data_IF_323321406252
#
_entry.id   IF_323321406252
#
_cell.length_a   1.000
_cell.length_b   1.000
_cell.length_c   1.000
_cell.angle_alpha   90.00
_cell.angle_beta   90.00
_cell.angle_gamma   90.00
#
_symmetry.space_group_name_H-M   'P 1'
#
loop_
_entity.id
_entity.type
_entity.pdbx_description
1 polymer ?
#
# COMPACT_ATOMS: atom_id res chain seq x y z
N UNK A 1 -30.89 10.67 -4.39
CA UNK A 1 -29.42 9.37 -4.31
C UNK A 1 -27.99 10.15 -4.04
N UNK A 2 -28.15 10.41 -2.60
CA UNK A 2 -26.63 11.22 -2.48
C UNK A 2 -26.12 10.68 -2.99
N UNK A 3 -24.58 11.33 -3.71
CA UNK A 3 -23.59 10.53 -3.41
C UNK A 3 -22.62 10.50 -2.62
N UNK A 4 -21.95 9.75 -2.25
CA UNK A 4 -21.31 9.86 -0.99
C UNK A 4 -20.01 11.12 -0.84
N UNK A 5 -20.18 12.06 -0.64
CA UNK A 5 -19.48 13.11 -0.35
C UNK A 5 -17.34 12.17 -0.29
N UNK A 6 -16.92 12.38 -1.75
CA UNK A 6 -15.43 12.04 -1.32
C UNK A 6 -15.10 13.09 -0.51
N UNK A 7 -15.21 12.18 1.07
CA UNK A 7 -14.39 12.27 1.82
C UNK A 7 -13.15 12.49 1.82
N UNK A 8 -12.82 13.75 1.77
CA UNK A 8 -10.89 14.15 1.54
C UNK A 8 -10.00 13.28 2.63
N UNK A 9 -9.96 12.13 2.41
CA UNK A 9 -9.16 11.94 3.32
C UNK A 9 -7.81 11.91 3.17
N UNK A 10 -7.51 12.95 3.98
CA UNK A 10 -5.92 13.65 4.45
C UNK A 10 -4.53 12.42 3.87
N UNK A 11 -4.75 11.35 3.57
CA UNK A 11 -3.87 10.25 3.50
C UNK A 11 -2.81 10.51 2.34
N UNK A 12 -1.64 10.18 2.22
CA UNK A 12 -0.35 10.62 1.75
C UNK A 12 0.42 9.32 1.67
N UNK A 13 0.70 8.35 0.88
CA UNK A 13 0.92 6.98 0.85
C UNK A 13 2.35 7.27 -0.34
N UNK A 14 3.47 6.10 -0.03
CA UNK A 14 4.44 6.27 -1.08
C UNK A 14 5.33 4.58 -0.29
N UNK A 15 5.81 4.54 -1.58
CA UNK A 15 6.32 3.12 -1.46
C UNK A 15 7.78 3.43 -0.99
N UNK A 16 8.29 3.24 0.14
CA UNK A 16 9.76 2.56 0.43
C UNK A 16 10.44 1.91 -0.39
N UNK A 17 11.81 1.53 -1.18
CA UNK A 17 12.26 0.27 -1.74
C UNK A 17 13.55 0.31 -1.04
N UNK A 18 13.88 -1.20 -0.70
CA UNK A 18 15.37 -1.23 -0.12
C UNK A 18 16.20 -2.06 -1.04
N UNK A 19 16.68 -1.77 -1.98
CA UNK A 19 17.59 -2.31 -3.27
C UNK A 19 18.38 -3.18 -3.48
N UNK A 20 19.44 -3.18 -1.91
CA UNK A 20 20.45 -3.39 -2.26
C UNK A 20 20.30 -5.23 -2.03
N UNK A 21 19.57 -5.73 -1.96
CA UNK A 21 19.67 -7.17 -2.15
C UNK A 21 18.32 -7.51 -2.70
N UNK A 22 18.99 -9.01 -3.05
CA UNK A 22 17.65 -9.59 -3.91
C UNK A 22 17.01 -10.64 -2.81
N UNK A 23 15.89 -10.85 -2.01
CA UNK A 23 14.48 -10.29 -3.19
C UNK A 23 14.46 -8.74 -3.24
N UNK A 24 13.69 -7.39 -3.75
CA UNK A 24 13.33 -6.58 -3.52
C UNK A 24 12.07 -6.73 -1.72
N UNK A 25 12.95 -5.40 -1.01
CA UNK A 25 11.66 -5.18 0.34
C UNK A 25 11.29 -3.58 -0.41
N UNK A 26 9.99 -4.09 -0.01
CA UNK A 26 8.65 -2.46 -0.57
C UNK A 26 8.14 -2.56 1.31
N UNK A 27 8.13 -1.23 1.41
CA UNK A 27 7.48 -1.01 2.53
C UNK A 27 6.94 0.46 1.83
N UNK A 28 5.07 0.39 2.61
CA UNK A 28 4.39 0.77 2.15
C UNK A 28 4.14 2.18 3.22
N UNK A 29 4.72 3.16 3.65
CA UNK A 29 4.04 4.19 4.45
C UNK A 29 3.16 5.32 4.14
N UNK A 30 2.56 5.49 5.33
CA UNK A 30 1.06 6.47 5.46
C UNK A 30 1.59 7.39 6.30
N UNK A 31 1.04 8.87 5.70
CA UNK A 31 1.04 9.99 6.52
C UNK A 31 -0.52 10.39 6.55
N UNK A 32 -1.05 11.07 7.67
CA UNK A 32 -1.99 11.22 7.68
C UNK A 32 -2.39 13.30 8.29
N UNK A 33 -2.95 14.00 8.20
CA UNK A 33 -3.17 14.77 9.10
C UNK A 33 -3.57 14.92 10.45
N UNK A 34 -4.42 13.81 11.02
CA UNK A 34 -5.15 13.29 12.08
C UNK A 34 -4.62 12.35 12.84
N UNK A 35 -4.80 11.93 14.34
CA UNK A 35 -4.69 10.92 14.51
C UNK A 35 -5.67 10.03 14.58
N UNK A 36 -5.35 8.89 13.69
CA UNK A 36 -6.67 7.51 13.95
C UNK A 36 -6.35 6.09 13.76
N UNK A 37 -6.82 5.76 13.84
CA UNK A 37 -6.82 3.83 13.49
C UNK A 37 -7.26 3.76 12.41
N UNK A 38 -6.82 3.12 11.51
CA UNK A 38 -6.98 2.71 10.38
C UNK A 38 -6.62 0.77 10.10
N UNK A 39 -7.81 0.69 9.39
CA UNK A 39 -7.42 -0.63 8.95
C UNK A 39 -7.02 -0.42 7.44
N UNK A 40 -5.84 -1.45 6.49
CA UNK A 40 -5.14 -1.61 5.30
C UNK A 40 -5.58 -2.71 4.66
N UNK A 41 -5.36 -3.24 3.67
CA UNK A 41 -5.51 -4.44 2.65
C UNK A 41 -4.35 -4.07 1.63
N UNK A 42 -3.73 -4.42 1.01
CA UNK A 42 -2.09 -4.46 0.42
C UNK A 42 -2.69 -5.75 -0.50
N UNK A 43 -2.27 -5.01 -1.65
CA UNK A 43 -2.57 -6.57 -2.90
C UNK A 43 -1.09 -5.79 -3.55
N UNK A 44 -0.13 -6.95 -3.44
CA UNK A 44 0.58 -7.12 -5.00
C UNK A 44 0.72 -8.08 -5.92
N UNK A 45 0.46 -7.67 -7.14
CA UNK A 45 0.38 -8.66 -8.46
C UNK A 45 1.52 -8.41 -9.36
N UNK A 46 2.48 -9.37 -9.16
CA UNK A 46 3.51 -9.76 -10.11
C UNK A 46 3.84 -10.34 -11.64
N UNK A 47 4.04 -10.18 -12.62
CA UNK A 47 3.52 -11.21 -13.71
C UNK A 47 5.12 -11.31 -14.44
N UNK A 48 5.62 -12.39 -14.80
CA UNK A 48 6.36 -12.39 -15.56
C UNK A 48 6.12 -13.70 -16.46
N UNK A 49 7.83 -13.98 -17.15
CA UNK A 49 7.17 -14.92 -18.21
C UNK A 49 6.71 -16.61 -17.39
N UNK A 50 7.45 -16.74 -16.39
CA UNK A 50 7.06 -17.97 -15.11
C UNK A 50 5.96 -17.60 -14.82
N UNK A 51 5.02 -17.25 -14.57
CA UNK A 51 3.79 -16.83 -14.70
C UNK A 51 3.70 -15.84 -13.56
N UNK A 52 2.59 -15.78 -12.82
CA UNK A 52 1.75 -14.74 -12.15
C UNK A 52 1.76 -15.19 -10.45
N UNK A 53 2.56 -14.29 -10.02
CA UNK A 53 2.30 -14.31 -8.39
C UNK A 53 1.48 -13.12 -7.63
N UNK A 54 0.24 -13.53 -6.87
CA UNK A 54 -0.36 -12.29 -5.85
C UNK A 54 -0.11 -12.37 -4.41
N UNK A 55 -0.05 -11.52 -3.42
CA UNK A 55 0.67 -11.44 -2.33
C UNK A 55 -0.71 -10.53 -1.74
N UNK A 56 -1.29 -11.02 -0.80
CA UNK A 56 -2.43 -9.85 -0.11
C UNK A 56 -2.03 -10.07 1.65
N UNK A 57 -2.17 -8.62 1.91
CA UNK A 57 -1.82 -8.68 3.78
C UNK A 57 -2.36 -7.30 3.71
N UNK A 58 -3.47 -7.58 4.86
CA UNK A 58 -4.56 -6.41 5.73
C UNK A 58 -3.82 -6.41 7.05
N UNK A 59 -3.90 -5.33 7.74
CA UNK A 59 -3.57 -5.17 9.08
C UNK A 59 -3.98 -3.85 9.76
N UNK A 60 -4.04 -3.64 10.61
CA UNK A 60 -4.43 -2.21 11.25
C UNK A 60 -3.11 -1.02 11.64
N UNK A 61 -3.25 -0.25 11.52
CA UNK A 61 -2.15 0.76 11.92
C UNK A 61 -2.88 2.16 12.25
N UNK A 62 -1.85 2.36 13.72
CA UNK A 62 -2.34 3.29 14.42
C UNK A 62 -1.30 4.89 13.91
N UNK A 63 -2.03 5.65 13.20
CA UNK A 63 -1.32 6.83 12.56
C UNK A 63 -1.20 7.64 13.66
N UNK A 64 -0.18 8.35 13.83
CA UNK A 64 -0.29 9.89 14.77
C UNK A 64 0.28 10.56 13.62
N UNK A 65 -0.84 12.11 13.89
CA UNK A 65 -0.53 13.20 12.45
C UNK A 65 0.55 13.75 12.48
N UNK A 66 0.71 14.02 11.39
CA UNK A 66 1.91 14.28 10.63
C UNK A 66 3.41 13.42 10.79
N UNK A 67 3.43 12.34 10.60
CA UNK A 67 4.30 11.14 11.66
C UNK A 67 4.22 10.50 10.63
N UNK A 68 5.34 10.05 9.63
CA UNK A 68 5.03 8.59 8.09
C UNK A 68 4.82 7.08 9.73
N UNK A 69 4.31 6.50 8.92
CA UNK A 69 4.06 5.06 9.77
C UNK A 69 4.00 3.98 8.37
N UNK A 70 4.97 2.93 8.83
CA UNK A 70 5.26 1.81 8.11
C UNK A 70 3.68 0.82 8.03
N UNK A 71 3.18 0.11 6.85
CA UNK A 71 2.08 -0.22 7.54
C UNK A 71 2.22 -1.96 7.28
N UNK A 72 3.33 -2.10 6.71
CA UNK A 72 4.35 -4.16 6.20
C UNK A 72 5.33 -3.61 5.82
N UNK A 73 5.80 -4.70 5.38
CA UNK A 73 6.86 -5.13 4.89
C UNK A 73 6.65 -6.03 3.52
N UNK A 74 6.46 -5.81 2.33
CA UNK A 74 6.40 -6.70 1.29
C UNK A 74 7.80 -7.33 0.86
N UNK A 75 8.01 -8.83 1.18
CA UNK A 75 9.05 -8.91 -0.23
C UNK A 75 7.85 -9.61 -1.54
N UNK A 76 9.18 -8.86 -2.04
CA UNK A 76 9.21 -9.34 -3.55
C UNK A 76 9.80 -9.81 -4.15
N UNK A 77 9.23 -11.43 -4.82
CA UNK A 77 10.46 -11.65 -5.79
C UNK A 77 10.73 -11.13 -7.17
N UNK A 78 11.94 -10.46 -7.22
CA UNK A 78 12.46 -9.78 -8.72
C UNK A 78 12.84 -10.59 -9.85
N UNK A 79 11.66 -11.33 -10.26
CA UNK A 79 11.77 -12.07 -11.34
C UNK A 79 11.94 -11.33 -12.77
N UNK A 80 12.38 -11.72 -13.66
CA UNK A 80 12.21 -10.52 -15.35
C UNK A 80 10.92 -10.51 -15.34
N UNK A 81 10.48 -9.74 -14.29
CA UNK A 81 8.46 -9.44 -14.48
C UNK A 81 7.98 -8.12 -15.13
N UNK A 82 7.58 -8.48 -16.36
CA UNK A 82 6.79 -7.63 -17.39
C UNK A 82 6.02 -6.53 -16.57
N UNK A 83 5.46 -7.17 -15.53
CA UNK A 83 4.42 -6.20 -14.74
C UNK A 83 4.47 -6.24 -13.42
N UNK A 84 4.61 -5.58 -12.45
CA UNK A 84 4.19 -5.07 -11.14
C UNK A 84 3.45 -4.30 -10.77
N UNK A 85 2.40 -4.22 -9.69
CA UNK A 85 1.61 -3.66 -9.19
C UNK A 85 0.82 -3.97 -8.10
N UNK A 86 1.24 -2.83 -7.32
CA UNK A 86 0.67 -2.43 -5.69
C UNK A 86 -0.80 -1.91 -5.62
N UNK A 87 -1.75 -2.78 -4.91
CA UNK A 87 -3.33 -1.82 -4.93
C UNK A 87 -3.03 -2.17 -3.49
N UNK A 88 -3.24 -0.26 -2.39
CA UNK A 88 -3.19 -0.37 -1.06
C UNK A 88 -4.52 0.21 -0.87
N UNK A 89 -5.69 -0.22 -0.19
CA UNK A 89 -6.90 0.47 0.30
C UNK A 89 -6.39 0.50 1.73
N UNK A 90 -6.93 2.10 2.37
CA UNK A 90 -6.69 2.35 3.44
C UNK A 90 -8.68 1.79 3.74
N UNK A 91 -8.78 2.16 4.91
CA UNK A 91 -10.42 2.19 5.68
C UNK A 91 -10.10 3.10 7.10
N UNK A 92 -10.61 4.18 7.63
CA UNK A 92 -11.06 4.26 8.52
C UNK A 92 -12.25 3.78 9.55
N UNK A 93 -12.49 4.16 10.91
CA UNK A 93 -13.69 3.38 11.45
C UNK A 93 -15.19 3.97 11.40
N UNK A 94 -15.01 5.33 10.28
CA UNK A 94 -16.02 5.37 9.74
C UNK A 94 -16.53 4.94 8.20
N UNK A 95 -15.75 3.78 8.09
CA UNK A 95 -15.90 3.12 7.01
C UNK A 95 -15.59 3.70 5.62
N UNK A 96 -14.88 5.00 6.07
CA UNK A 96 -14.15 5.76 4.46
C UNK A 96 -13.09 5.16 4.11
N UNK A 97 -12.87 5.26 2.62
CA UNK A 97 -12.04 4.48 2.15
C UNK A 97 -11.30 4.90 1.07
N UNK A 98 -9.50 5.04 1.02
CA UNK A 98 -9.15 5.54 -0.27
C UNK A 98 -8.24 4.40 -0.64
N UNK A 99 -7.89 4.37 -2.35
CA UNK A 99 -7.48 3.28 -3.19
C UNK A 99 -6.19 3.78 -3.44
N UNK A 100 -4.81 3.49 -3.39
CA UNK A 100 -3.63 3.98 -4.09
C UNK A 100 -2.83 3.16 -4.97
N UNK A 101 -2.89 3.21 -5.81
CA UNK A 101 -2.52 2.05 -6.69
C UNK A 101 -0.88 2.70 -7.55
N UNK A 102 0.18 1.44 -7.37
CA UNK A 102 1.40 1.81 -7.84
C UNK A 102 2.06 0.78 -8.64
N UNK A 103 3.10 1.29 -9.58
CA UNK A 103 3.57 0.24 -10.34
C UNK A 103 5.25 0.34 -9.47
N UNK A 104 5.76 -1.09 -9.13
CA UNK A 104 6.78 -1.57 -8.64
C UNK A 104 7.74 -1.00 -10.07
N UNK A 105 8.71 0.24 -9.26
CA UNK A 105 9.61 0.78 -10.19
C UNK A 105 10.76 -0.38 -10.18
N UNK A 106 11.60 -0.79 -11.02
CA UNK A 106 11.78 -2.19 -11.49
C UNK A 106 13.86 -1.11 -11.21
#
# INVERSE_FOLDING_TARGET
>A
MSQPMDTDLNFEIWLGTYDQDKPAVIVPYIRSTENQALQYLIEAVNKGRSGTSRTAQSGYVNVTANQPQALTQLVISRNDSEYCNITIVIENAQGHHKTFQFECRQ
#
